data_IF_290244309486
#
_entry.id   IF_290244309486
#
_cell.length_a   1.000
_cell.length_b   1.000
_cell.length_c   1.000
_cell.angle_alpha   90.00
_cell.angle_beta   90.00
_cell.angle_gamma   90.00
#
_symmetry.space_group_name_H-M   'P 1'
#
loop_
_entity.id
_entity.type
_entity.pdbx_description
1 polymer ?
#
# COMPACT_ATOMS: atom_id res chain seq x y z
N UNK A 1 -4.12 35.34 15.65
CA UNK A 1 -5.15 35.54 16.62
C UNK A 1 -5.22 33.85 16.84
N UNK A 2 -6.07 33.65 17.98
CA UNK A 2 -6.51 32.79 18.99
C UNK A 2 -7.49 32.22 17.87
N UNK A 3 -8.26 30.95 17.32
CA UNK A 3 -9.53 30.69 17.07
C UNK A 3 -10.61 30.43 18.01
N UNK A 4 -11.88 30.94 17.71
CA UNK A 4 -13.35 30.51 18.46
C UNK A 4 -13.78 29.39 17.83
N UNK A 5 -13.43 28.23 18.59
CA UNK A 5 -13.87 27.15 18.62
C UNK A 5 -15.48 26.58 19.24
N UNK A 6 -16.02 26.30 18.90
CA UNK A 6 -17.49 26.10 19.06
C UNK A 6 -17.75 24.62 19.50
N UNK A 7 -17.31 23.82 18.92
CA UNK A 7 -17.45 22.58 18.35
C UNK A 7 -16.47 21.76 17.77
N UNK A 8 -16.57 20.53 18.44
CA UNK A 8 -15.42 19.62 17.91
C UNK A 8 -16.03 17.90 18.24
N UNK A 9 -15.58 17.31 16.94
CA UNK A 9 -16.39 16.17 16.55
C UNK A 9 -14.81 15.14 16.60
N UNK A 10 -14.64 14.32 17.66
CA UNK A 10 -13.87 13.34 17.92
C UNK A 10 -13.76 12.03 17.22
N UNK A 11 -13.10 11.51 16.24
CA UNK A 11 -13.53 9.98 15.33
C UNK A 11 -12.29 9.31 16.54
N UNK A 12 -12.95 7.79 16.65
CA UNK A 12 -11.69 7.09 16.90
C UNK A 12 -12.25 5.61 15.68
N UNK A 13 -11.67 4.61 15.33
CA UNK A 13 -11.77 3.46 15.31
C UNK A 13 -10.40 2.58 14.81
N UNK A 14 -10.51 1.28 13.92
CA UNK A 14 -9.46 0.46 13.40
C UNK A 14 -9.62 0.70 12.16
N UNK A 15 -8.27 1.23 11.63
CA UNK A 15 -8.51 0.89 9.58
C UNK A 15 -7.21 -0.64 10.16
N UNK A 16 -8.00 -2.07 9.51
CA UNK A 16 -7.43 -3.03 9.23
C UNK A 16 -7.23 -2.78 7.87
N UNK A 17 -5.95 -3.08 7.37
CA UNK A 17 -5.54 -3.69 6.33
C UNK A 17 -5.85 -4.59 5.25
N UNK A 18 -6.40 -4.69 4.25
CA UNK A 18 -6.77 -5.14 3.58
C UNK A 18 -5.89 -6.10 2.10
N UNK A 19 -4.86 -5.02 2.50
CA UNK A 19 -3.67 -5.78 1.52
C UNK A 19 -2.67 -4.98 2.47
N UNK A 20 -1.22 -5.59 1.99
CA UNK A 20 -0.37 -5.12 2.25
C UNK A 20 0.13 -3.57 2.30
N UNK A 21 0.62 -2.85 3.53
CA UNK A 21 1.13 -1.34 3.35
C UNK A 21 2.68 -0.99 3.53
N UNK A 22 2.63 -0.01 2.83
CA UNK A 22 4.15 0.72 2.84
C UNK A 22 4.07 1.94 3.33
N UNK A 23 4.71 2.41 4.40
CA UNK A 23 4.64 3.64 4.93
C UNK A 23 6.28 3.72 4.90
N UNK A 24 6.73 5.15 4.11
CA UNK A 24 8.38 5.13 4.21
C UNK A 24 8.70 6.07 5.54
N UNK A 25 9.99 5.33 6.27
CA UNK A 25 10.79 5.85 7.44
C UNK A 25 11.97 6.44 6.95
N UNK A 26 12.50 7.06 7.48
CA UNK A 26 13.68 7.16 7.34
C UNK A 26 14.81 6.46 7.50
N UNK A 27 15.53 5.94 6.16
CA UNK A 27 16.45 4.96 5.75
C UNK A 27 17.43 4.63 6.88
N UNK A 28 16.77 3.66 7.96
CA UNK A 28 18.43 3.56 9.19
C UNK A 28 18.70 2.66 8.61
N UNK A 29 18.47 1.23 7.80
CA UNK A 29 18.51 -0.02 7.51
C UNK A 29 19.68 -0.11 6.79
N UNK A 30 20.82 -0.91 6.53
CA UNK A 30 21.87 -1.10 5.30
C UNK A 30 21.39 -2.00 4.41
N UNK A 31 20.15 -3.35 4.89
CA UNK A 31 19.76 -4.05 4.54
C UNK A 31 18.45 -4.09 3.75
N UNK A 32 17.94 -2.88 3.89
CA UNK A 32 16.78 -2.81 2.99
C UNK A 32 16.55 -1.48 2.54
N UNK A 33 16.28 -1.41 1.28
CA UNK A 33 16.57 0.22 0.54
C UNK A 33 15.14 1.13 0.72
N UNK A 34 13.80 0.56 1.31
CA UNK A 34 13.09 0.88 1.58
C UNK A 34 12.27 0.56 2.52
N UNK A 35 12.54 0.95 3.76
CA UNK A 35 12.41 0.89 5.22
C UNK A 35 10.90 1.34 5.79
N UNK A 36 10.28 0.67 6.84
CA UNK A 36 9.16 1.39 7.16
C UNK A 36 9.31 2.38 8.13
N UNK A 37 8.25 3.53 8.60
CA UNK A 37 8.41 4.59 9.77
C UNK A 37 8.17 3.79 10.94
N UNK A 38 9.22 4.43 11.84
CA UNK A 38 9.16 3.87 13.00
C UNK A 38 9.28 4.94 13.86
N UNK A 39 8.68 4.74 15.26
CA UNK A 39 8.44 6.26 15.97
C UNK A 39 9.79 5.94 16.81
N UNK A 40 10.05 6.97 17.89
CA UNK A 40 10.83 7.07 18.95
C UNK A 40 10.95 5.86 19.83
N UNK A 41 10.01 5.11 19.92
CA UNK A 41 10.39 4.06 20.87
C UNK A 41 10.68 3.01 19.88
N UNK A 42 10.70 3.04 18.80
CA UNK A 42 11.34 1.90 17.54
C UNK A 42 9.67 0.71 17.53
N UNK A 43 9.04 1.59 17.61
CA UNK A 43 7.43 0.54 17.05
C UNK A 43 7.20 1.36 15.38
N UNK A 44 6.54 0.65 14.87
CA UNK A 44 6.04 0.93 13.32
C UNK A 44 4.99 2.01 13.92
N UNK A 45 4.46 2.57 12.69
CA UNK A 45 3.55 4.04 12.63
C UNK A 45 3.21 4.17 11.58
N UNK A 46 2.16 4.55 11.51
CA UNK A 46 1.63 5.59 10.36
C UNK A 46 1.46 6.88 10.52
N UNK A 47 2.39 8.18 10.06
CA UNK A 47 2.65 9.30 11.04
C UNK A 47 1.52 9.99 9.89
N UNK A 48 0.44 10.75 10.89
CA UNK A 48 -0.55 11.78 10.72
C UNK A 48 -0.65 12.37 9.55
N UNK A 49 0.24 13.23 9.38
CA UNK A 49 0.63 13.12 8.39
C UNK A 49 0.16 12.46 6.62
N UNK A 50 0.96 10.92 6.43
CA UNK A 50 0.69 10.53 5.84
C UNK A 50 -0.95 10.13 5.79
N UNK A 51 -1.79 9.81 6.83
CA UNK A 51 -3.08 9.66 6.57
C UNK A 51 -4.01 11.15 6.53
N UNK A 52 -3.32 12.16 6.86
CA UNK A 52 -4.07 13.29 6.34
C UNK A 52 -4.11 13.61 4.53
N UNK A 53 -2.67 12.91 4.55
CA UNK A 53 -2.19 13.51 2.40
C UNK A 53 -3.13 12.53 1.90
N UNK A 54 -3.33 10.87 2.30
CA UNK A 54 -4.07 10.10 1.74
C UNK A 54 -5.78 10.37 1.72
N UNK A 55 -6.18 11.24 3.10
CA UNK A 55 -7.38 11.00 3.16
C UNK A 55 -7.62 12.18 2.42
N UNK A 56 -7.07 13.74 2.56
CA UNK A 56 -6.91 14.53 1.70
C UNK A 56 -6.72 14.56 0.22
N UNK A 57 -6.13 13.43 -0.75
CA UNK A 57 -5.84 13.15 -1.40
C UNK A 57 -7.09 12.32 -2.44
N UNK A 58 -7.93 11.58 -1.29
CA UNK A 58 -8.72 10.69 -2.29
C UNK A 58 -10.05 11.48 -2.32
N UNK A 59 -9.91 12.56 -1.82
CA UNK A 59 -11.17 13.36 -2.09
C UNK A 59 -11.31 14.25 -3.87
N UNK A 60 -9.94 13.82 -4.04
CA UNK A 60 -9.52 13.94 -5.34
C UNK A 60 -9.92 15.91 -6.08
N UNK A 61 -10.44 16.75 -5.92
CA UNK A 61 -10.32 17.97 -6.02
C UNK A 61 -9.64 19.00 -4.97
N UNK A 62 -8.70 19.54 -5.79
CA UNK A 62 -7.80 21.01 -5.60
C UNK A 62 -8.90 22.04 -5.38
N UNK A 63 -10.04 21.90 -5.00
CA UNK A 63 -11.10 23.16 -4.41
C UNK A 63 -11.38 24.10 -3.61
N UNK A 64 -11.27 25.14 -3.65
CA UNK A 64 -11.52 26.22 -2.34
C UNK A 64 -12.50 25.22 -1.29
N UNK A 65 -13.12 24.85 -1.66
CA UNK A 65 -14.01 23.86 -0.60
C UNK A 65 -13.06 22.74 0.33
N UNK A 66 -11.98 22.04 -0.39
CA UNK A 66 -11.52 21.24 0.43
C UNK A 66 -9.94 21.98 0.91
N UNK A 67 -9.77 22.65 0.19
CA UNK A 67 -9.09 23.97 1.07
C UNK A 67 -9.29 24.53 2.05
N UNK A 68 -10.82 25.00 2.25
CA UNK A 68 -11.43 25.04 3.25
C UNK A 68 -11.03 24.61 4.63
N UNK A 69 -11.48 23.12 4.59
CA UNK A 69 -11.62 22.09 5.21
C UNK A 69 -9.67 21.42 5.95
N UNK A 70 -8.87 21.19 5.16
CA UNK A 70 -7.58 20.62 5.52
C UNK A 70 -6.60 21.59 5.18
N UNK A 71 -6.96 23.00 5.29
CA UNK A 71 -6.13 24.24 4.75
C UNK A 71 -5.23 24.55 3.88
N UNK A 72 -4.48 25.64 3.81
CA UNK A 72 -3.28 25.38 2.47
C UNK A 72 -2.83 26.42 2.96
N UNK A 73 -1.66 26.88 2.50
CA UNK A 73 -0.38 27.63 2.05
C UNK A 73 -0.53 28.72 1.26
N UNK A 74 -0.29 29.16 0.69
CA UNK A 74 0.44 30.49 -0.59
C UNK A 74 1.42 30.86 -0.34
N UNK A 75 2.62 31.06 -0.96
CA UNK A 75 3.60 32.15 -0.97
C UNK A 75 3.24 33.44 -1.53
N UNK A 76 3.88 34.24 -0.90
CA UNK A 76 3.77 35.65 -1.29
C UNK A 76 3.36 36.02 -2.90
N UNK A 77 4.38 35.52 -3.60
CA UNK A 77 4.99 34.88 -4.99
C UNK A 77 3.61 34.32 -5.79
N UNK A 78 2.93 33.50 -5.00
CA UNK A 78 1.76 32.98 -5.44
C UNK A 78 0.17 33.35 -5.21
N UNK A 79 0.73 34.47 -4.36
CA UNK A 79 -0.85 35.18 -3.78
C UNK A 79 -1.10 36.44 -5.42
N UNK A 80 -2.58 36.35 -4.58
CA UNK A 80 -2.57 37.67 -5.80
C UNK A 80 -2.80 39.11 -4.65
N UNK A 81 -2.42 38.97 -3.66
CA UNK A 81 -2.41 40.06 -2.84
C UNK A 81 -0.77 40.22 -2.06
N UNK A 82 0.51 39.15 -3.07
CA UNK A 82 1.71 39.74 -2.43
C UNK A 82 2.23 39.60 -1.15
N UNK A 83 0.94 38.94 -0.03
CA UNK A 83 1.56 38.18 1.38
C UNK A 83 0.77 37.00 1.08
N UNK A 84 1.70 36.51 2.49
CA UNK A 84 1.09 35.02 2.58
C UNK A 84 -0.03 34.81 3.29
N UNK A 85 -0.47 34.28 2.23
CA UNK A 85 -1.60 33.86 2.58
C UNK A 85 -2.26 32.39 2.70
N UNK A 86 -3.20 32.16 3.82
CA UNK A 86 -3.58 30.67 4.26
C UNK A 86 -3.81 30.66 5.56
N UNK A 87 -4.39 29.06 5.94
CA UNK A 87 -4.96 28.84 7.36
C UNK A 87 -4.52 27.24 7.74
N UNK A 88 -4.78 27.43 8.97
CA UNK A 88 -4.80 26.05 9.58
C UNK A 88 -5.50 24.93 9.54
N UNK A 89 -5.77 23.48 9.42
CA UNK A 89 -6.47 22.85 9.22
C UNK A 89 -7.62 22.67 10.41
N UNK A 90 -8.51 22.06 9.74
CA UNK A 90 -9.52 22.18 10.90
C UNK A 90 -9.83 20.43 10.87
N UNK A 91 -8.96 19.76 10.28
CA UNK A 91 -9.08 18.12 10.79
C UNK A 91 -7.54 18.25 11.27
N UNK A 92 -7.40 17.47 12.50
CA UNK A 92 -6.09 16.64 13.21
C UNK A 92 -6.07 15.61 12.75
N UNK A 93 -5.27 14.90 12.65
CA UNK A 93 -4.72 13.46 11.94
C UNK A 93 -3.88 13.21 13.05
N UNK A 94 -3.90 12.33 14.07
CA UNK A 94 -2.96 11.95 15.01
C UNK A 94 -2.38 11.36 14.19
N UNK A 95 -0.86 10.78 14.78
CA UNK A 95 -0.44 9.95 14.40
C UNK A 95 -1.00 8.35 14.76
N UNK A 96 -0.87 7.37 13.93
CA UNK A 96 -1.19 5.75 14.06
C UNK A 96 -0.29 4.82 14.43
N UNK A 97 0.01 4.94 15.72
CA UNK A 97 1.16 3.36 16.58
C UNK A 97 0.93 2.18 15.75
N UNK A 98 1.10 1.34 15.15
CA UNK A 98 1.02 -0.07 15.11
C UNK A 98 0.97 -0.87 16.00
N UNK A 99 -0.10 -1.54 16.78
CA UNK A 99 -0.05 -2.52 17.56
C UNK A 99 1.26 -3.53 17.22
N UNK A 100 2.05 -3.71 18.28
CA UNK A 100 3.54 -4.46 17.51
C UNK A 100 3.90 -5.56 19.17
N UNK A 101 2.41 -5.63 19.47
CA UNK A 101 2.67 -6.66 20.87
C UNK A 101 3.30 -8.38 20.34
N UNK A 102 4.03 -8.70 20.78
CA UNK A 102 4.49 -10.39 20.37
C UNK A 102 3.66 -11.39 19.85
N UNK A 103 2.21 -10.95 19.45
CA UNK A 103 1.59 -11.26 18.35
C UNK A 103 1.27 -10.53 17.09
N UNK A 104 2.32 -9.11 17.26
CA UNK A 104 1.64 -7.89 15.88
C UNK A 104 2.37 -8.74 14.66
N UNK A 105 1.94 -7.68 13.85
CA UNK A 105 2.61 -7.76 12.67
C UNK A 105 3.62 -7.73 12.60
N UNK A 106 5.03 -8.77 11.86
CA UNK A 106 6.27 -9.07 11.83
C UNK A 106 6.03 -8.15 9.71
N UNK A 107 7.01 -7.52 9.73
CA UNK A 107 7.02 -6.78 9.16
C UNK A 107 7.84 -7.69 7.74
N UNK A 108 7.08 -7.73 6.54
CA UNK A 108 7.66 -8.62 5.66
C UNK A 108 8.66 -8.07 4.52
N UNK A 109 9.55 -8.44 4.10
CA UNK A 109 10.76 -7.80 2.89
C UNK A 109 10.18 -8.58 1.60
N UNK A 110 9.85 -7.11 0.26
CA UNK A 110 9.70 -7.84 -1.04
C UNK A 110 10.72 -7.27 -1.59
N UNK A 111 11.18 -8.31 -2.22
CA UNK A 111 11.87 -7.63 -3.68
C UNK A 111 11.16 -6.83 -5.05
N UNK A 112 11.83 -6.27 -5.76
CA UNK A 112 11.42 -5.63 -6.65
C UNK A 112 12.48 -5.72 -7.85
N UNK A 113 12.13 -6.20 -9.10
CA UNK A 113 12.88 -6.07 -9.85
C UNK A 113 12.32 -5.20 -11.21
N UNK A 114 13.11 -4.42 -11.91
CA UNK A 114 12.66 -4.07 -13.16
C UNK A 114 12.77 -5.00 -14.37
N UNK A 115 11.82 -5.35 -15.61
CA UNK A 115 12.29 -6.36 -16.41
C UNK A 115 12.66 -5.39 -18.03
N UNK A 116 14.06 -5.79 -18.00
CA UNK A 116 14.47 -5.32 -19.63
C UNK A 116 13.63 -5.79 -20.92
N UNK A 117 13.06 -5.05 -21.87
CA UNK A 117 12.47 -5.06 -22.66
C UNK A 117 12.60 -5.94 -23.78
N UNK A 118 14.29 -5.56 -24.06
CA UNK A 118 15.04 -6.03 -25.27
C UNK A 118 15.37 -7.71 -24.61
N UNK A 119 15.53 -8.18 -23.55
CA UNK A 119 16.42 -9.66 -23.12
C UNK A 119 15.00 -10.32 -22.64
N UNK A 120 13.83 -9.71 -21.87
CA UNK A 120 12.82 -10.36 -20.89
C UNK A 120 13.49 -11.09 -19.68
N UNK A 121 14.68 -10.32 -19.36
CA UNK A 121 15.27 -10.74 -17.93
C UNK A 121 15.53 -9.64 -17.45
N UNK A 122 15.49 -9.83 -15.85
CA UNK A 122 15.73 -9.20 -14.84
C UNK A 122 16.49 -7.71 -15.63
N UNK A 123 16.49 -6.43 -15.13
CA UNK A 123 16.98 -5.55 -16.07
C UNK A 123 18.17 -5.21 -14.60
N UNK A 124 19.45 -5.05 -15.29
CA UNK A 124 20.53 -4.94 -14.44
C UNK A 124 20.61 -3.62 -13.48
N UNK A 125 20.85 -3.33 -12.27
CA UNK A 125 20.78 -2.58 -11.11
C UNK A 125 19.53 -2.06 -10.92
N UNK A 126 18.82 -2.58 -11.05
CA UNK A 126 16.88 -2.73 -10.80
C UNK A 126 16.12 -3.13 -9.80
N UNK A 127 17.18 -3.79 -9.23
CA UNK A 127 16.46 -4.57 -8.07
C UNK A 127 16.72 -4.06 -7.10
N UNK A 128 15.73 -3.64 -5.99
CA UNK A 128 15.18 -2.85 -4.87
C UNK A 128 14.64 -4.25 -3.85
N UNK A 129 14.47 -3.74 -2.60
CA UNK A 129 13.87 -4.36 -1.55
C UNK A 129 13.08 -3.15 -0.80
N UNK A 130 11.75 -3.85 -0.07
CA UNK A 130 10.97 -3.33 0.75
C UNK A 130 9.90 -3.71 1.45
N UNK A 131 10.35 -3.51 2.74
CA UNK A 131 9.58 -3.54 3.95
C UNK A 131 8.34 -3.40 3.76
N UNK A 132 7.13 -4.16 4.28
CA UNK A 132 5.77 -3.95 4.18
C UNK A 132 4.91 -4.67 5.67
N UNK A 133 4.11 -4.04 5.86
CA UNK A 133 3.33 -4.43 6.87
C UNK A 133 2.23 -5.20 6.24
N UNK A 134 2.04 -6.26 6.78
CA UNK A 134 1.55 -7.82 6.21
C UNK A 134 -0.23 -7.16 6.24
N UNK A 135 -1.23 -7.36 5.12
CA UNK A 135 -2.55 -7.70 5.34
C UNK A 135 -3.03 -8.09 6.82
N UNK A 136 -4.04 -7.80 7.51
CA UNK A 136 -4.59 -7.97 8.91
C UNK A 136 -3.81 -7.01 9.96
N UNK A 137 -2.68 -6.20 9.30
CA UNK A 137 -2.42 -5.22 10.29
C UNK A 137 -3.63 -4.24 10.60
N UNK A 138 -3.64 -3.99 11.79
CA UNK A 138 -4.39 -3.21 12.58
C UNK A 138 -3.86 -1.75 13.12
N UNK A 139 -4.29 -0.64 12.14
CA UNK A 139 -3.99 0.63 12.37
C UNK A 139 -4.72 1.39 13.25
N UNK A 140 -4.86 2.07 14.53
CA UNK A 140 -6.02 2.97 15.12
C UNK A 140 -5.97 4.04 14.58
N UNK A 141 -7.10 4.52 14.32
CA UNK A 141 -7.27 5.97 13.82
C UNK A 141 -8.09 6.71 14.72
N UNK A 142 -7.64 8.19 15.05
CA UNK A 142 -8.12 9.14 15.67
C UNK A 142 -7.96 10.30 14.91
N UNK A 143 -9.10 10.49 14.40
CA UNK A 143 -9.65 12.27 13.73
C UNK A 143 -10.05 13.22 15.20
N UNK A 144 -9.64 14.47 14.59
CA UNK A 144 -10.45 15.13 14.93
C UNK A 144 -10.62 16.13 14.14
N UNK A 145 -12.14 17.08 13.75
CA UNK A 145 -12.86 17.85 13.48
C UNK A 145 -13.37 19.49 14.00
N UNK A 146 -12.66 20.05 14.46
CA UNK A 146 -13.35 21.22 14.77
C UNK A 146 -13.87 22.47 14.05
N UNK A 147 -15.17 22.66 14.35
CA UNK A 147 -15.87 23.99 13.96
C UNK A 147 -14.84 25.43 13.95
N UNK A 148 -14.71 25.88 12.21
CA UNK A 148 -14.18 26.72 11.76
C UNK A 148 -14.89 27.38 10.92
N UNK A 149 -15.33 29.08 10.93
CA UNK A 149 -15.90 29.87 10.04
C UNK A 149 -17.68 29.73 10.74
N UNK A 150 -17.98 29.85 9.87
CA UNK A 150 -19.81 30.18 9.82
C UNK A 150 -20.69 28.57 10.19
N UNK A 151 -21.57 28.33 10.47
CA UNK A 151 -22.46 27.52 10.59
C UNK A 151 -22.38 26.58 9.10
N UNK A 152 -22.80 27.50 8.07
CA UNK A 152 -22.85 26.78 6.88
C UNK A 152 -21.77 26.08 6.51
N UNK A 153 -19.98 26.89 6.82
CA UNK A 153 -18.76 26.07 6.70
C UNK A 153 -18.92 24.79 7.85
N UNK A 154 -19.44 24.92 8.75
CA UNK A 154 -19.63 23.73 10.04
C UNK A 154 -20.07 22.32 8.99
N UNK A 155 -21.29 23.06 8.59
CA UNK A 155 -22.07 21.85 7.76
C UNK A 155 -21.37 21.12 6.45
N UNK A 156 -20.69 22.04 5.30
CA UNK A 156 -19.81 21.91 4.50
C UNK A 156 -19.04 20.55 4.72
N UNK A 157 -18.25 21.04 6.45
CA UNK A 157 -17.13 20.75 6.31
C UNK A 157 -17.11 19.06 7.23
N UNK A 158 -18.53 18.87 7.57
CA UNK A 158 -19.07 17.63 7.99
C UNK A 158 -19.35 16.83 6.84
N UNK A 159 -20.20 17.16 5.97
CA UNK A 159 -20.18 16.67 4.88
C UNK A 159 -18.87 15.64 4.38
N UNK A 160 -17.62 16.85 3.93
CA UNK A 160 -17.01 16.44 2.97
C UNK A 160 -16.10 15.22 3.94
N UNK A 161 -16.09 15.68 6.02
CA UNK A 161 -15.45 14.76 6.64
C UNK A 161 -16.20 12.83 6.96
N UNK A 162 -17.75 13.19 6.53
CA UNK A 162 -18.72 11.81 6.38
C UNK A 162 -18.02 11.40 5.12
N UNK A 163 -18.18 11.87 4.12
CA UNK A 163 -17.71 11.50 2.66
C UNK A 163 -16.38 10.60 2.99
N UNK A 164 -15.87 11.30 3.43
CA UNK A 164 -14.00 10.68 3.25
C UNK A 164 -13.79 9.38 4.57
N UNK A 165 -14.94 9.25 5.57
CA UNK A 165 -15.34 8.48 6.72
C UNK A 165 -15.79 7.04 5.82
N UNK A 166 -16.96 7.65 5.00
CA UNK A 166 -17.60 6.60 4.03
C UNK A 166 -16.52 5.50 3.15
N UNK A 167 -16.09 6.24 2.53
CA UNK A 167 -14.84 5.69 1.66
C UNK A 167 -13.87 4.92 2.07
N UNK A 168 -13.56 5.54 3.92
CA UNK A 168 -12.56 4.25 4.16
C UNK A 168 -13.75 3.08 4.80
N UNK A 169 -14.85 3.16 5.00
CA UNK A 169 -15.81 2.23 5.60
C UNK A 169 -15.92 0.90 4.13
N UNK A 170 -15.82 1.83 2.89
CA UNK A 170 -16.29 0.99 2.16
C UNK A 170 -14.88 0.76 1.46
N UNK A 171 -14.15 0.65 1.88
CA UNK A 171 -12.40 0.38 1.44
C UNK A 171 -11.47 0.94 0.39
N UNK A 172 -12.23 2.00 0.02
CA UNK A 172 -11.56 3.05 -1.29
C UNK A 172 -10.20 3.60 -0.76
N UNK A 173 -9.94 4.14 0.35
CA UNK A 173 -8.67 4.79 0.27
C UNK A 173 -7.71 3.63 0.66
N UNK A 174 -6.99 4.39 -0.08
CA UNK A 174 -5.42 3.51 -0.35
C UNK A 174 -4.28 4.49 0.49
N UNK A 175 -3.33 3.56 2.00
CA UNK A 175 -2.38 4.17 2.28
C UNK A 175 -1.13 4.27 1.65
N UNK A 176 -0.05 5.24 2.00
CA UNK A 176 1.74 4.65 1.92
C UNK A 176 1.60 4.90 0.39
N UNK A 177 2.79 4.26 -0.06
CA UNK A 177 3.57 4.28 -1.44
C UNK A 177 2.65 2.95 -2.08
N UNK A 178 2.89 2.42 -3.74
CA UNK A 178 2.67 1.56 -4.57
C UNK A 178 1.31 1.11 -4.26
N UNK A 179 0.58 2.20 -4.12
CA UNK A 179 -0.83 1.67 -4.20
C UNK A 179 -1.71 1.17 -5.49
N UNK A 180 -0.77 1.57 -6.63
CA UNK A 180 -1.63 0.74 -7.94
C UNK A 180 -0.63 -0.40 -8.12
N UNK A 181 0.43 -1.07 -7.65
CA UNK A 181 0.86 -2.29 -7.50
C UNK A 181 0.77 -3.20 -6.08
N UNK A 182 -0.75 -2.54 -5.78
CA UNK A 182 -1.36 -3.86 -4.90
C UNK A 182 -1.77 -3.00 -3.35
N UNK A 183 -0.81 -2.35 -2.98
CA UNK A 183 -0.60 -1.60 -1.44
C UNK A 183 -1.70 -0.74 -0.88
N UNK A 184 -1.42 -0.94 0.38
CA UNK A 184 -2.39 0.16 0.96
C UNK A 184 -3.48 0.04 1.11
N UNK A 185 -4.64 -0.94 0.59
CA UNK A 185 -6.02 -0.70 0.98
C UNK A 185 -6.32 -1.25 2.90
N UNK A 186 -7.33 -0.34 2.48
CA UNK A 186 -7.32 -0.55 4.43
C UNK A 186 -9.02 -0.06 4.37
N UNK A 187 -9.66 -0.59 5.61
CA UNK A 187 -10.72 -0.57 5.49
C UNK A 187 -11.33 -0.38 7.37
N UNK A 188 -12.35 0.87 7.48
CA UNK A 188 -12.63 1.16 8.81
C UNK A 188 -13.16 0.28 9.10
N UNK A 189 -12.79 0.15 11.00
CA UNK A 189 -13.42 -0.95 11.65
C UNK A 189 -13.90 -0.11 12.81
N UNK A 190 -15.06 -0.82 13.48
CA UNK A 190 -15.37 -0.11 15.26
C UNK A 190 -15.18 1.59 15.34
N UNK A 191 -15.98 2.30 14.25
CA UNK A 191 -16.12 3.29 14.10
C UNK A 191 -16.95 4.09 15.42
N UNK A 192 -16.01 5.05 16.04
CA UNK A 192 -16.49 5.72 17.38
C UNK A 192 -16.62 7.34 16.86
N UNK A 193 -17.86 8.27 17.22
CA UNK A 193 -17.62 9.77 17.08
C UNK A 193 -18.37 10.18 18.37
N UNK A 194 -17.45 11.30 19.13
CA UNK A 194 -18.12 12.21 19.66
C UNK A 194 -18.19 13.37 19.56
N UNK A 195 -19.34 13.84 19.56
CA UNK A 195 -19.14 15.58 19.47
C UNK A 195 -18.94 16.62 21.28
N UNK A 196 -18.09 17.39 20.90
CA UNK A 196 -18.24 18.09 22.00
C UNK A 196 -18.29 19.32 21.98
N UNK A 197 -18.93 20.20 22.71
CA UNK A 197 -19.54 21.78 22.82
C UNK A 197 -18.52 22.11 23.37
N UNK A 198 -18.39 23.31 23.32
CA UNK A 198 -16.68 24.02 23.03
C UNK A 198 -17.51 25.88 23.56
N UNK A 199 -18.95 25.87 23.25
CA UNK A 199 -19.34 26.95 23.08
C UNK A 199 -19.62 27.49 25.39
N UNK A 200 -20.39 26.35 26.23
CA UNK A 200 -20.57 26.06 27.32
C UNK A 200 -19.64 26.04 28.08
N UNK A 201 -19.60 26.04 29.57
CA UNK A 201 -18.92 25.98 30.71
C UNK A 201 -18.91 24.53 31.01
N UNK A 202 -20.41 23.71 30.62
CA UNK A 202 -20.45 22.02 31.00
C UNK A 202 -20.01 21.33 30.04
N UNK A 203 -20.02 22.08 28.78
CA UNK A 203 -19.28 21.42 27.53
C UNK A 203 -18.35 21.31 27.60
N UNK A 204 -17.26 21.89 27.91
CA UNK A 204 -16.01 22.23 28.39
C UNK A 204 -15.33 21.24 29.33
N UNK A 205 -16.21 21.47 30.37
CA UNK A 205 -16.00 20.15 31.71
C UNK A 205 -15.94 18.55 31.18
N UNK A 206 -17.26 18.62 30.17
CA UNK A 206 -17.44 17.13 29.52
C UNK A 206 -16.33 16.86 28.81
N UNK A 207 -15.67 17.85 28.16
CA UNK A 207 -14.98 17.42 27.03
C UNK A 207 -13.19 17.20 27.56
N UNK A 208 -12.69 18.11 28.59
CA UNK A 208 -11.48 17.53 29.68
C UNK A 208 -11.87 16.48 30.15
N UNK A 209 -12.77 16.07 30.55
CA UNK A 209 -13.13 14.52 31.17
C UNK A 209 -13.40 13.40 29.92
N UNK A 210 -12.96 13.88 28.63
CA UNK A 210 -13.12 13.04 27.23
C UNK A 210 -14.33 12.53 26.86
N UNK A 211 -15.25 13.17 27.09
CA UNK A 211 -16.88 12.81 26.95
C UNK A 211 -17.43 13.86 26.17
N UNK A 212 -18.34 13.60 25.68
CA UNK A 212 -19.31 13.65 24.46
C UNK A 212 -20.57 13.01 24.58
N UNK A 213 -21.56 13.87 23.46
CA UNK A 213 -22.61 13.33 22.78
C UNK A 213 -21.81 12.05 21.58
N UNK A 214 -22.80 10.80 21.71
CA UNK A 214 -22.61 9.75 20.90
C UNK A 214 -23.42 10.20 19.48
N UNK A 215 -22.68 10.32 18.58
CA UNK A 215 -23.28 10.38 17.07
C UNK A 215 -22.92 9.61 15.95
N UNK A 216 -23.77 9.09 15.35
CA UNK A 216 -23.62 8.35 14.20
C UNK A 216 -23.38 8.79 12.55
N UNK A 217 -22.95 8.26 12.33
CA UNK A 217 -22.37 8.80 11.06
C UNK A 217 -23.08 9.17 9.95
N UNK A 218 -24.34 8.72 9.90
CA UNK A 218 -25.33 9.77 9.07
C UNK A 218 -25.81 10.79 9.56
N UNK A 219 -25.56 10.93 10.89
CA UNK A 219 -26.33 12.20 11.57
C UNK A 219 -24.97 13.76 11.11
N UNK A 220 -24.33 13.54 10.66
CA UNK A 220 -22.93 14.41 10.25
C UNK A 220 -23.69 15.12 8.80
N UNK A 221 -24.38 14.00 8.00
CA UNK A 221 -24.62 14.88 6.72
C UNK A 221 -26.82 15.26 6.78
N UNK A 222 -26.71 16.58 5.96
CA UNK A 222 -28.30 16.43 6.05
C UNK A 222 -29.18 15.53 4.95
N UNK A 223 -30.54 15.61 5.16
CA UNK A 223 -31.08 14.87 4.55
C UNK A 223 -31.28 15.23 3.00
N UNK A 224 -30.72 13.88 2.14
CA UNK A 224 -30.37 14.06 0.70
C UNK A 224 -29.24 14.40 0.34
N UNK A 225 -27.80 14.24 1.19
CA UNK A 225 -26.63 14.78 1.36
C UNK A 225 -26.65 12.87 0.09
N UNK A 226 -25.97 13.00 -1.25
CA UNK A 226 -25.44 12.00 -2.30
C UNK A 226 -24.09 11.69 -2.30
N UNK A 227 -23.81 10.89 -1.14
CA UNK A 227 -22.29 10.12 -1.55
C UNK A 227 -22.22 9.52 -2.48
N UNK A 228 -21.20 9.44 -3.23
CA UNK A 228 -20.74 8.23 -4.16
C UNK A 228 -19.40 8.04 -4.65
N UNK A 229 -18.82 6.87 -4.96
CA UNK A 229 -17.50 6.68 -4.87
C UNK A 229 -17.51 7.11 -6.59
N UNK A 230 -15.91 7.29 -6.59
CA UNK A 230 -15.50 7.81 -8.23
C UNK A 230 -15.69 6.35 -8.69
N UNK A 231 -15.93 6.64 -10.26
CA UNK A 231 -16.21 5.82 -10.75
C UNK A 231 -14.73 5.10 -10.98
N UNK A 232 -15.30 3.82 -10.63
CA UNK A 232 -14.20 2.22 -10.79
C UNK A 232 -14.68 1.29 -11.86
N UNK A 233 -13.80 0.54 -12.45
CA UNK A 233 -14.17 -0.61 -12.87
C UNK A 233 -13.40 -1.97 -12.21
N UNK A 234 -14.05 -2.71 -11.77
CA UNK A 234 -13.44 -3.48 -10.57
C UNK A 234 -13.60 -4.93 -11.45
N UNK A 235 -12.13 -5.72 -11.19
CA UNK A 235 -11.90 -6.97 -12.17
C UNK A 235 -11.69 -8.31 -11.22
N UNK A 236 -12.31 -9.27 -10.94
CA UNK A 236 -12.06 -10.24 -10.47
C UNK A 236 -12.00 -11.23 -10.93
N UNK A 237 -10.28 -11.68 -11.34
CA UNK A 237 -10.06 -12.77 -11.57
C UNK A 237 -9.87 -13.89 -11.23
N UNK A 238 -10.22 -15.51 -10.70
CA UNK A 238 -10.41 -16.32 -10.43
C UNK A 238 -9.41 -16.89 -11.73
N UNK A 239 -7.99 -17.75 -11.11
CA UNK A 239 -7.18 -18.30 -12.25
C UNK A 239 -6.47 -19.51 -11.60
N UNK A 240 -5.93 -20.43 -12.76
CA UNK A 240 -5.18 -21.31 -12.52
C UNK A 240 -4.35 -21.30 -13.36
N UNK A 241 -2.69 -21.56 -12.56
CA UNK A 241 -2.02 -21.68 -13.50
C UNK A 241 -1.51 -22.86 -14.47
N UNK A 242 -0.72 -22.96 -15.35
CA UNK A 242 -1.29 -24.12 -16.99
C UNK A 242 0.38 -24.56 -16.46
N UNK A 243 0.84 -23.56 -16.05
CA UNK A 243 2.68 -24.61 -16.12
C UNK A 243 3.00 -23.64 -14.52
N UNK A 244 4.20 -24.49 -13.94
CA UNK A 244 5.04 -23.85 -12.20
C UNK A 244 4.69 -22.22 -12.48
N UNK A 245 4.61 -21.94 -11.26
CA UNK A 245 4.77 -20.63 -11.30
C UNK A 245 5.01 -20.18 -9.72
N UNK A 246 5.98 -18.98 -9.49
CA UNK A 246 6.77 -19.08 -8.37
C UNK A 246 7.24 -17.40 -8.98
N UNK A 247 7.04 -16.93 -7.66
CA UNK A 247 7.58 -15.32 -7.14
C UNK A 247 8.87 -15.64 -5.91
N UNK A 248 10.01 -15.20 -6.32
CA UNK A 248 10.86 -15.81 -5.00
C UNK A 248 10.86 -14.66 -3.67
N UNK A 249 11.16 -15.71 -2.65
CA UNK A 249 10.99 -15.15 -0.97
C UNK A 249 12.45 -14.44 -0.83
N UNK A 250 12.42 -13.48 0.05
CA UNK A 250 14.69 -13.19 0.25
C UNK A 250 15.03 -13.54 0.92
N UNK A 251 14.40 -14.56 1.74
CA UNK A 251 14.85 -15.82 2.76
C UNK A 251 15.45 -17.02 1.54
N UNK A 252 16.27 -17.87 1.61
CA UNK A 252 16.98 -19.20 1.12
C UNK A 252 16.33 -20.02 2.15
N UNK A 253 15.97 -20.94 1.95
CA UNK A 253 15.53 -22.64 2.67
C UNK A 253 16.75 -23.27 2.89
N UNK A 254 16.69 -24.05 3.63
CA UNK A 254 17.93 -25.00 4.11
C UNK A 254 17.96 -26.03 3.05
N UNK A 255 16.99 -26.68 2.72
CA UNK A 255 17.07 -27.97 1.58
C UNK A 255 16.65 -27.30 0.41
N UNK A 256 16.34 -26.26 0.28
CA UNK A 256 16.02 -25.93 -1.25
C UNK A 256 16.54 -24.23 -1.13
N UNK A 257 17.17 -23.93 -2.53
CA UNK A 257 18.20 -22.75 -2.43
C UNK A 257 17.04 -21.45 -2.56
N UNK A 258 15.64 -22.08 -3.18
CA UNK A 258 14.71 -20.83 -3.45
C UNK A 258 13.56 -21.12 -2.86
N UNK A 259 12.51 -20.37 -1.46
CA UNK A 259 11.27 -20.80 -1.15
C UNK A 259 10.41 -19.63 -2.25
N UNK A 260 9.61 -19.97 -2.48
CA UNK A 260 8.23 -18.94 -3.10
C UNK A 260 8.02 -18.57 -2.03
N UNK A 261 7.52 -16.85 -2.54
CA UNK A 261 6.81 -15.96 -1.47
C UNK A 261 5.32 -15.93 -0.65
N UNK A 262 5.66 -16.16 0.31
CA UNK A 262 4.84 -16.77 1.08
C UNK A 262 4.41 -15.05 2.05
N UNK A 263 2.85 -14.32 2.37
CA UNK A 263 2.49 -13.06 3.35
C UNK A 263 1.59 -13.86 3.77
N UNK A 264 1.08 -12.70 5.28
CA UNK A 264 0.31 -13.28 5.87
C UNK A 264 -1.18 -12.87 5.24
N UNK A 265 -2.30 -13.75 5.62
CA UNK A 265 -3.41 -13.11 5.32
C UNK A 265 -4.41 -13.35 7.00
N UNK A 266 -4.42 -12.68 7.30
CA UNK A 266 -5.15 -12.77 8.62
C UNK A 266 -3.82 -13.56 9.62
N UNK A 267 -4.66 -14.47 10.10
CA UNK A 267 -4.09 -15.61 11.23
C UNK A 267 -2.87 -16.64 10.26
N UNK A 268 -3.12 -16.60 8.87
CA UNK A 268 -2.89 -17.56 8.34
C UNK A 268 -1.53 -17.14 7.10
N UNK A 269 -0.87 -17.87 6.66
CA UNK A 269 0.47 -17.68 5.54
C UNK A 269 -0.22 -18.41 4.29
N UNK A 270 -0.29 -17.88 3.19
CA UNK A 270 -0.20 -18.61 1.89
C UNK A 270 0.50 -17.99 0.82
N UNK A 271 1.06 -18.40 0.15
CA UNK A 271 1.65 -18.02 -1.45
C UNK A 271 1.04 -17.19 -2.04
N UNK A 272 2.20 -16.12 -2.22
CA UNK A 272 1.47 -14.44 -2.89
C UNK A 272 2.14 -14.64 -3.93
N UNK A 273 1.72 -13.71 -5.19
CA UNK A 273 2.40 -13.37 -5.98
C UNK A 273 1.35 -11.63 -6.21
N UNK A 274 2.85 -10.46 -6.15
CA UNK A 274 2.81 -9.40 -5.76
C UNK A 274 1.61 -8.75 -6.84
N UNK A 275 0.92 -7.49 -6.46
CA UNK A 275 0.27 -6.87 -7.49
C UNK A 275 1.55 -6.37 -7.88
N UNK A 276 2.47 -5.70 -7.42
CA UNK A 276 3.97 -5.19 -8.47
C UNK A 276 4.39 -6.23 -9.72
N UNK A 277 4.32 -7.71 -9.02
CA UNK A 277 5.15 -8.83 -10.25
C UNK A 277 3.91 -8.79 -11.69
N UNK A 278 2.84 -9.11 -11.04
CA UNK A 278 1.57 -9.15 -12.46
C UNK A 278 1.26 -7.65 -13.04
N UNK A 279 1.25 -6.78 -12.59
CA UNK A 279 1.32 -5.37 -12.85
C UNK A 279 2.65 -4.98 -14.02
N UNK A 280 3.87 -6.06 -13.25
CA UNK A 280 5.45 -5.67 -13.92
C UNK A 280 5.07 -6.12 -15.49
N UNK A 281 4.59 -7.56 -15.25
CA UNK A 281 4.72 -8.78 -16.50
C UNK A 281 3.60 -7.83 -17.71
N UNK A 282 1.94 -7.52 -17.02
CA UNK A 282 1.26 -6.82 -18.00
C UNK A 282 2.09 -5.66 -18.73
N UNK A 283 2.61 -5.01 -18.08
CA UNK A 283 2.97 -4.00 -18.49
C UNK A 283 3.88 -4.41 -19.53
N UNK A 284 4.85 -5.08 -19.01
CA UNK A 284 5.68 -5.63 -20.24
C UNK A 284 5.22 -6.89 -21.73
N UNK A 285 4.57 -7.25 -21.25
CA UNK A 285 3.92 -7.94 -22.57
C UNK A 285 2.63 -6.77 -23.35
N UNK A 286 2.58 -5.74 -22.58
CA UNK A 286 1.53 -4.33 -23.39
C UNK A 286 2.66 -3.83 -24.40
N UNK A 287 3.38 -3.60 -23.88
CA UNK A 287 5.14 -2.78 -24.34
C UNK A 287 5.35 -3.29 -25.35
N UNK A 288 5.80 -5.18 -25.06
CA UNK A 288 5.78 -5.83 -26.61
C UNK A 288 4.47 -5.69 -27.52
N UNK A 289 3.82 -6.18 -27.45
CA UNK A 289 2.53 -5.69 -28.38
C UNK A 289 2.30 -4.46 -28.99
N UNK A 290 2.67 -3.03 -28.71
CA UNK A 290 2.34 -1.95 -28.84
C UNK A 290 3.54 -1.30 -29.52
N UNK A 291 4.93 -2.21 -29.43
CA UNK A 291 6.19 -1.65 -29.98
C UNK A 291 6.09 -2.55 -31.55
N UNK A 292 5.27 -3.91 -31.11
CA UNK A 292 5.03 -4.82 -32.58
C UNK A 292 4.06 -4.00 -33.48
N UNK A 293 3.00 -3.27 -33.06
CA UNK A 293 2.01 -2.51 -34.02
C UNK A 293 2.59 -1.66 -34.31
N UNK A 294 3.24 -0.70 -33.94
CA UNK A 294 3.85 0.68 -33.79
C UNK A 294 5.26 0.64 -34.57
N UNK A 295 5.84 -0.69 -34.62
CA UNK A 295 7.27 -0.69 -35.55
C UNK A 295 8.59 0.01 -34.65
N UNK A 296 8.12 0.26 -33.67
CA UNK A 296 8.88 1.05 -32.46
C UNK A 296 10.33 0.29 -31.91
N UNK A 297 11.19 1.11 -32.25
CA UNK A 297 12.55 -0.07 -32.06
C UNK A 297 12.81 -0.04 -30.53
N UNK A 298 13.33 -0.89 -29.67
CA UNK A 298 13.62 -0.76 -28.60
C UNK A 298 15.24 -0.63 -27.61
N UNK A 299 15.12 0.95 -26.92
CA UNK A 299 16.99 1.34 -26.61
C UNK A 299 17.37 0.48 -26.68
N UNK A 300 18.63 0.55 -26.95
CA UNK A 300 19.81 -0.17 -26.44
C UNK A 300 20.93 0.51 -26.34
N UNK A 301 20.95 1.50 -25.28
CA UNK A 301 22.35 2.13 -24.86
C UNK A 301 23.26 0.92 -24.38
N UNK A 302 24.41 2.01 -24.11
CA UNK A 302 25.27 0.72 -23.05
C UNK A 302 25.38 0.80 -21.98
N UNK A 303 24.92 1.80 -20.88
CA UNK A 303 24.95 1.75 -19.59
C UNK A 303 23.21 1.57 -19.38
N UNK A 304 23.80 0.48 -18.59
CA UNK A 304 22.34 -0.64 -18.38
C UNK A 304 21.05 0.10 -17.39
N UNK A 305 21.43 1.11 -16.37
CA UNK A 305 20.25 2.15 -15.73
C UNK A 305 19.97 2.83 -17.07
N UNK A 306 20.12 3.86 -17.67
CA UNK A 306 19.82 4.63 -18.77
C UNK A 306 19.01 3.72 -19.48
N UNK A 307 19.76 2.32 -20.49
CA UNK A 307 18.75 1.39 -21.11
C UNK A 307 17.32 1.14 -20.12
N UNK A 308 17.54 0.27 -19.27
CA UNK A 308 15.94 0.31 -18.58
C UNK A 308 15.18 1.75 -18.74
N UNK A 309 15.39 2.82 -18.54
CA UNK A 309 15.34 3.97 -18.33
C UNK A 309 14.41 4.29 -19.84
N UNK A 310 15.02 4.42 -20.75
CA UNK A 310 15.07 5.00 -22.02
C UNK A 310 13.73 3.72 -22.52
N UNK A 311 14.22 2.56 -22.69
CA UNK A 311 13.07 1.39 -22.56
C UNK A 311 11.56 1.94 -22.39
N UNK A 312 11.68 2.51 -20.79
CA UNK A 312 10.08 2.81 -20.20
C UNK A 312 9.19 3.72 -21.16
N UNK A 313 9.85 5.29 -21.85
CA UNK A 313 9.11 6.14 -22.32
C UNK A 313 9.02 6.42 -23.65
N UNK A 314 8.21 4.94 -24.30
CA UNK A 314 8.16 5.09 -26.12
C UNK A 314 7.26 4.88 -26.20
N UNK A 315 5.68 4.68 -24.97
CA UNK A 315 4.39 4.41 -25.43
C UNK A 315 3.19 5.33 -24.86
N UNK A 316 2.78 6.33 -25.25
CA UNK A 316 1.40 7.03 -24.15
C UNK A 316 0.26 6.35 -23.67
N UNK A 317 -0.02 5.12 -24.40
CA UNK A 317 -1.26 4.17 -24.19
C UNK A 317 -0.89 3.49 -22.74
N UNK A 318 0.49 2.91 -22.42
CA UNK A 318 0.93 2.39 -21.79
C UNK A 318 1.16 3.26 -20.33
N UNK A 319 2.18 4.38 -20.92
CA UNK A 319 2.28 5.26 -20.01
C UNK A 319 0.71 5.57 -18.77
N UNK A 320 -0.23 5.70 -19.28
CA UNK A 320 -0.96 6.17 -19.17
C UNK A 320 -1.98 5.33 -17.89
N UNK A 321 -2.16 3.78 -18.60
CA UNK A 321 -2.93 2.58 -18.14
C UNK A 321 -1.56 2.35 -17.12
N UNK A 322 -0.10 2.45 -17.13
CA UNK A 322 0.56 1.26 -16.08
C UNK A 322 1.44 2.65 -15.16
N UNK A 323 0.95 4.07 -15.71
CA UNK A 323 1.85 5.03 -15.11
C UNK A 323 3.44 4.89 -15.56
N UNK A 324 4.38 6.24 -15.04
CA UNK A 324 5.92 6.88 -15.52
C UNK A 324 6.50 6.96 -14.26
N UNK A 325 7.15 5.93 -13.58
CA UNK A 325 7.50 6.02 -12.14
C UNK A 325 6.89 7.25 -11.16
N UNK A 326 7.70 7.88 -11.06
CA UNK A 326 7.56 8.76 -9.98
C UNK A 326 6.69 10.26 -10.76
N UNK A 327 6.91 9.84 -11.82
CA UNK A 327 6.14 11.12 -12.31
C UNK A 327 4.55 11.59 -12.72
N UNK A 328 3.86 10.06 -12.73
CA UNK A 328 2.49 9.84 -13.57
C UNK A 328 2.29 8.24 -12.95
N UNK A 329 1.24 8.40 -11.93
CA UNK A 329 -0.04 7.47 -11.63
C UNK A 329 -0.35 6.71 -12.91
N UNK A 330 -0.32 5.52 -12.90
CA UNK A 330 -1.43 4.58 -13.79
C UNK A 330 -2.58 4.68 -13.65
N UNK A 331 -3.56 4.60 -14.49
CA UNK A 331 -5.34 4.36 -14.02
C UNK A 331 -5.13 2.77 -13.79
N UNK A 332 -4.64 2.02 -14.23
CA UNK A 332 -4.55 0.66 -13.46
C UNK A 332 -3.64 0.46 -12.45
N UNK A 333 -4.63 -0.43 -11.30
CA UNK A 333 -4.17 -0.60 -10.18
C UNK A 333 -4.24 -2.62 -10.06
N UNK A 334 -3.45 -3.11 -9.61
CA UNK A 334 -3.42 -4.74 -9.51
C UNK A 334 -3.09 -4.77 -7.98
N UNK A 335 -4.13 -5.57 -7.64
CA UNK A 335 -4.07 -6.24 -6.13
C UNK A 335 -3.22 -7.62 -5.96
N UNK A 336 -2.36 -7.52 -4.64
CA UNK A 336 -1.99 -8.60 -4.77
C UNK A 336 -2.75 -10.40 -4.85
N UNK A 337 -2.21 -11.18 -5.58
CA UNK A 337 -2.82 -12.50 -5.81
C UNK A 337 -2.51 -13.67 -4.33
N UNK A 338 -3.09 -14.07 -3.97
CA UNK A 338 -3.48 -14.39 -2.31
C UNK A 338 -3.89 -16.26 -3.34
N UNK A 339 -3.00 -17.35 -2.79
CA UNK A 339 -3.26 -18.70 -3.26
C UNK A 339 -4.36 -18.81 -2.27
N UNK A 340 -5.43 -19.91 -3.14
CA UNK A 340 -6.36 -20.15 -1.67
C UNK A 340 -5.85 -21.21 -0.76
N UNK A 341 -4.59 -22.20 -0.85
CA UNK A 341 -4.70 -23.01 -0.35
C UNK A 341 -4.14 -22.42 1.19
N UNK A 342 -4.13 -21.80 2.03
CA UNK A 342 -3.67 -21.09 3.47
C UNK A 342 -2.68 -22.74 4.40
N UNK A 343 -1.86 -22.17 5.40
CA UNK A 343 -1.06 -23.00 6.20
C UNK A 343 -0.69 -21.87 7.56
N UNK A 344 -0.60 -22.64 8.34
CA UNK A 344 0.14 -21.47 9.64
C UNK A 344 1.32 -20.93 9.31
N UNK A 345 1.37 -20.37 10.31
CA UNK A 345 3.06 -20.04 10.15
C UNK A 345 4.08 -21.11 10.71
N UNK A 346 3.82 -21.97 11.15
CA UNK A 346 4.54 -22.93 12.20
C UNK A 346 4.72 -24.22 10.72
N UNK A 347 3.88 -24.66 10.32
CA UNK A 347 3.73 -25.34 9.01
C UNK A 347 4.65 -24.46 8.36
N UNK A 348 4.70 -23.35 7.70
CA UNK A 348 5.39 -22.72 6.97
C UNK A 348 6.86 -23.02 7.20
N UNK A 349 6.97 -22.50 8.49
CA UNK A 349 8.46 -22.76 9.23
C UNK A 349 9.02 -24.00 9.38
N UNK A 350 8.37 -24.91 9.56
CA UNK A 350 8.57 -25.97 9.44
C UNK A 350 9.29 -27.17 7.59
N UNK A 351 8.63 -26.10 6.65
CA UNK A 351 8.85 -26.36 5.24
C UNK A 351 9.92 -25.47 5.18
N UNK A 352 10.27 -24.69 5.85
CA UNK A 352 11.16 -23.53 5.22
C UNK A 352 12.59 -24.03 5.84
N UNK A 353 12.58 -24.89 7.11
CA UNK A 353 13.91 -24.92 7.79
C UNK A 353 14.08 -26.61 7.57
N UNK A 354 13.25 -26.99 6.43
CA UNK A 354 13.37 -28.46 6.81
C UNK A 354 14.94 -28.50 6.03
N UNK A 355 15.51 -29.88 6.61
CA UNK A 355 16.64 -29.92 6.41
C UNK A 355 17.40 -31.40 5.41
N UNK A 356 16.19 -31.95 5.35
CA UNK A 356 16.65 -32.90 4.15
C UNK A 356 15.16 -33.33 3.12
N UNK A 357 14.85 -34.00 2.26
CA UNK A 357 14.29 -34.05 1.14
C UNK A 357 12.61 -34.84 1.68
N UNK A 358 13.37 -35.61 2.94
CA UNK A 358 12.34 -36.69 3.74
C UNK A 358 11.18 -35.77 4.19
N UNK A 359 12.33 -34.70 5.17
CA UNK A 359 11.58 -33.92 6.51
C UNK A 359 10.65 -32.93 5.52
N UNK A 360 11.00 -32.26 4.52
CA UNK A 360 10.33 -31.52 3.25
C UNK A 360 8.98 -31.78 3.04
N UNK A 361 9.02 -33.31 2.17
CA UNK A 361 7.98 -33.94 1.87
C UNK A 361 7.03 -34.04 3.02
N UNK A 362 7.56 -34.54 4.23
CA UNK A 362 6.62 -34.85 5.08
C UNK A 362 6.12 -32.93 5.63
N UNK A 363 6.69 -32.09 5.79
CA UNK A 363 6.25 -30.86 6.34
C UNK A 363 5.11 -30.39 5.27
N UNK A 364 5.72 -30.80 3.34
CA UNK A 364 4.40 -29.97 3.07
C UNK A 364 3.40 -31.48 3.03
N UNK A 365 3.51 -32.42 2.97
CA UNK A 365 1.83 -32.88 3.41
C UNK A 365 1.56 -32.83 4.44
N UNK A 366 1.82 -32.27 5.93
CA UNK A 366 1.09 -31.75 7.02
C UNK A 366 0.63 -30.65 6.82
N UNK A 367 0.92 -29.62 5.87
CA UNK A 367 0.41 -28.40 5.38
C UNK A 367 -0.54 -28.71 3.78
N UNK A 368 -0.99 -29.48 3.73
CA UNK A 368 -1.91 -29.94 2.41
C UNK A 368 -1.41 -29.80 1.41
N UNK A 369 0.01 -29.76 1.05
CA UNK A 369 0.96 -28.82 -0.19
C UNK A 369 1.18 -30.40 -1.46
N UNK A 370 0.64 -31.13 -0.89
CA UNK A 370 1.56 -32.39 -1.41
C UNK A 370 1.60 -32.22 -3.13
N UNK A 371 1.27 -31.24 -3.76
CA UNK A 371 1.34 -30.79 -5.39
C UNK A 371 2.12 -29.92 -4.92
N UNK A 372 3.17 -29.40 -4.21
CA UNK A 372 4.05 -28.99 -4.27
C UNK A 372 5.62 -29.58 -4.08
N UNK A 373 6.06 -29.18 -5.60
CA UNK A 373 7.15 -29.70 -5.54
C UNK A 373 8.73 -28.76 -5.61
N UNK A 374 9.73 -30.02 -5.10
CA UNK A 374 11.07 -29.33 -5.53
C UNK A 374 11.54 -29.75 -6.92
N UNK A 375 12.00 -28.52 -7.52
CA UNK A 375 12.44 -28.84 -8.49
C UNK A 375 13.85 -27.97 -8.76
N UNK A 376 14.86 -28.68 -9.75
CA UNK A 376 16.23 -28.54 -9.61
C UNK A 376 16.34 -28.51 -10.99
N UNK A 377 17.38 -27.25 -11.15
CA UNK A 377 17.54 -26.12 -11.89
C UNK A 377 19.08 -26.20 -11.87
N UNK A 378 19.67 -26.15 -13.49
CA UNK A 378 21.11 -26.74 -14.30
C UNK A 378 21.24 -25.07 -14.86
N UNK A 379 21.80 -24.42 -14.56
CA UNK A 379 22.30 -23.08 -15.10
C UNK A 379 23.17 -23.90 -16.64
N UNK A 380 22.58 -23.54 -17.11
CA UNK A 380 23.48 -24.01 -18.95
C UNK A 380 23.90 -23.08 -19.55
N UNK A 381 26.06 -23.30 -19.31
CA UNK A 381 26.76 -22.34 -20.20
C UNK A 381 26.97 -22.39 -21.69
N UNK A 382 26.83 -21.39 -22.23
CA UNK A 382 26.38 -20.97 -23.61
C UNK A 382 27.30 -21.46 -24.63
N UNK A 383 28.95 -21.63 -24.21
CA UNK A 383 29.95 -21.65 -24.90
C UNK A 383 30.14 -22.98 -24.97
N UNK A 384 30.39 -23.68 -23.77
CA UNK A 384 30.35 -25.26 -23.85
C UNK A 384 28.90 -26.31 -23.80
N UNK A 385 28.05 -25.90 -23.65
CA UNK A 385 26.79 -26.64 -23.23
C UNK A 385 26.46 -27.77 -22.29
N UNK A 386 27.48 -27.62 -21.53
CA UNK A 386 27.90 -28.03 -20.13
C UNK A 386 27.04 -27.09 -18.86
N UNK A 387 27.23 -28.18 -18.16
CA UNK A 387 26.15 -26.98 -16.68
C UNK A 387 27.37 -26.18 -16.27
N UNK A 388 26.71 -25.19 -16.12
CA UNK A 388 27.99 -24.03 -15.51
C UNK A 388 28.59 -24.05 -14.05
N UNK A 389 29.39 -23.92 -13.94
CA UNK A 389 29.85 -24.08 -12.31
C UNK A 389 29.21 -23.21 -11.77
N UNK A 390 28.61 -23.55 -10.19
CA UNK A 390 27.74 -23.35 -9.19
C UNK A 390 26.83 -22.26 -9.85
N UNK A 391 25.96 -23.07 -10.68
CA UNK A 391 24.31 -23.00 -11.07
C UNK A 391 23.60 -23.89 -11.50
N UNK A 392 24.21 -24.84 -10.33
CA UNK A 392 22.93 -25.58 -10.15
C UNK A 392 22.11 -25.01 -8.87
N UNK A 393 20.83 -24.93 -8.70
CA UNK A 393 19.87 -24.72 -7.52
C UNK A 393 18.62 -25.49 -7.73
N UNK A 394 18.07 -25.29 -6.43
CA UNK A 394 16.55 -25.13 -6.75
C UNK A 394 15.69 -24.97 -5.77
N UNK A 395 14.48 -24.91 -6.71
CA UNK A 395 12.95 -24.06 -5.92
C UNK A 395 12.33 -24.94 -5.46
N UNK A 396 11.02 -24.86 -4.70
CA UNK A 396 9.81 -25.31 -4.16
C UNK A 396 8.75 -24.88 -4.73
#
# INVERSE_FOLDING_TARGET
MARLLKKRLKVTGTLLAQSPLHVGGLNASADVDLTLAVNGTGNYYIPGTSLAGALRGWLREDSPRLNSLWGYQKSAQASSSGTEEGHASYVIVEDAPVDSSASGPVAEVRDGVGIDRYYGSAAETVKFNRAILPKGTRIPLSLTLEQGGSDSDWIEARCLFADTLYALEKGAIRLGAAKTRGLGKVKLQNLEMIEQDLSSFDGMLKTLAGKGDSIDLPALVPTGHNWQLPQQLEITLEWKPVGPVMVKAEADGITVDMLPLVSNDDDKTCFVIPGSAIKGSLRSQAERIMRTFLGTAIAQTENPKQRFLDQLNDIPIVEKLFGQGAKQQGALAVDDCYAHQKMTANEWSAIATATDEQNLRLALAAADLGHVQQAFHVGIDRWTGGAAESQLYSTL
#
